data_IF_110978986667
#
_entry.id   IF_110978986667
#
_cell.length_a   1.000
_cell.length_b   1.000
_cell.length_c   1.000
_cell.angle_alpha   90.00
_cell.angle_beta   90.00
_cell.angle_gamma   90.00
#
_symmetry.space_group_name_H-M   'P 1'
#
loop_
_entity.id
_entity.type
_entity.pdbx_description
1 polymer ?
#
# COMPACT_ATOMS: atom_id res chain seq x y z
N UNK A 1 -11.69 -11.36 -1.88
CA UNK A 1 -10.11 -10.81 -2.38
C UNK A 1 -10.61 -9.10 -1.75
N UNK A 2 -9.79 -8.72 -0.85
CA UNK A 2 -9.32 -7.56 -1.12
C UNK A 2 -8.62 -7.37 -2.15
N UNK A 3 -8.67 -5.70 -2.68
CA UNK A 3 -8.25 -5.65 -4.10
C UNK A 3 -6.87 -3.92 -3.73
N UNK A 4 -7.09 -3.30 -2.43
CA UNK A 4 -6.72 -2.27 -1.95
C UNK A 4 -6.45 -2.47 -0.39
N UNK A 5 -5.99 -1.86 0.17
CA UNK A 5 -5.84 -1.62 1.87
C UNK A 5 -7.30 -0.61 1.89
N UNK A 6 -7.28 -0.78 3.41
CA UNK A 6 -8.34 0.71 3.71
C UNK A 6 -7.65 1.40 4.71
N UNK A 7 -8.52 2.54 5.03
CA UNK A 7 -7.96 3.40 6.06
C UNK A 7 -7.32 2.61 7.52
N UNK A 8 -8.07 1.70 8.05
CA UNK A 8 -8.07 0.80 8.84
C UNK A 8 -6.15 0.20 8.81
N UNK A 9 -6.14 0.01 7.69
CA UNK A 9 -4.66 -0.37 7.55
C UNK A 9 -3.48 0.52 7.61
N UNK A 10 -3.65 1.97 7.69
CA UNK A 10 -3.07 2.47 8.00
C UNK A 10 -2.44 3.37 9.04
N UNK A 11 -3.60 2.73 10.19
CA UNK A 11 -3.29 3.08 11.49
C UNK A 11 -2.40 2.13 12.31
N UNK A 12 -1.70 1.59 11.45
CA UNK A 12 -0.90 0.61 11.66
C UNK A 12 0.50 1.25 11.57
N UNK A 13 0.78 1.81 10.65
CA UNK A 13 1.83 2.72 10.46
C UNK A 13 2.27 3.94 11.78
N UNK A 14 3.42 4.21 12.09
CA UNK A 14 3.94 5.06 12.50
C UNK A 14 3.73 6.56 11.84
N UNK A 15 4.01 7.70 12.45
CA UNK A 15 4.16 8.61 11.64
C UNK A 15 4.93 9.02 10.78
N UNK A 16 5.94 8.95 11.41
CA UNK A 16 7.32 8.57 9.66
C UNK A 16 6.93 8.07 8.96
N UNK A 17 6.55 6.42 8.86
CA UNK A 17 6.14 6.02 7.99
C UNK A 17 5.12 6.33 7.21
N UNK A 18 3.60 7.00 7.53
CA UNK A 18 2.92 7.51 6.60
C UNK A 18 3.55 8.73 6.31
N UNK A 19 4.35 9.58 6.75
CA UNK A 19 5.10 10.40 5.60
C UNK A 19 5.96 10.18 5.07
N UNK A 20 6.54 8.72 4.94
CA UNK A 20 7.54 8.21 3.95
C UNK A 20 6.69 7.69 2.84
N UNK A 21 5.15 6.93 3.08
CA UNK A 21 4.49 6.66 2.10
C UNK A 21 3.89 7.88 1.27
N UNK A 22 3.51 9.25 1.88
CA UNK A 22 3.16 10.40 0.83
C UNK A 22 4.27 10.69 0.39
N UNK A 23 5.26 10.74 0.88
CA UNK A 23 6.06 11.41 0.09
C UNK A 23 6.64 10.47 -1.29
N UNK A 24 6.42 9.34 -1.66
CA UNK A 24 6.76 8.68 -2.41
C UNK A 24 5.64 8.26 -3.10
N UNK A 25 4.49 8.32 -3.08
CA UNK A 25 2.91 8.65 -3.67
C UNK A 25 2.66 9.69 -4.56
N UNK A 26 2.43 9.49 -5.93
CA UNK A 26 1.80 10.97 -6.64
C UNK A 26 0.75 10.35 -6.65
N UNK A 27 -0.06 11.16 -6.43
CA UNK A 27 -1.90 11.23 -6.62
C UNK A 27 -2.48 11.35 -8.35
N UNK A 28 -3.14 10.06 -8.62
CA UNK A 28 -3.48 10.07 -9.76
C UNK A 28 -5.40 10.06 -9.62
N UNK A 29 -6.13 10.42 -10.72
CA UNK A 29 -7.45 10.59 -10.87
C UNK A 29 -7.71 8.63 -10.80
N UNK A 30 -8.52 8.50 -10.06
CA UNK A 30 -9.26 7.41 -9.81
C UNK A 30 -8.47 6.55 -8.44
N UNK A 31 -7.27 6.93 -7.64
CA UNK A 31 -6.86 6.56 -6.84
C UNK A 31 -7.47 6.40 -5.42
N UNK A 32 -7.75 5.87 -4.78
CA UNK A 32 -7.88 6.01 -3.64
C UNK A 32 -7.03 6.86 -2.28
N UNK A 33 -8.06 7.46 -1.50
CA UNK A 33 -7.54 7.95 -0.29
C UNK A 33 -7.97 8.08 0.86
N UNK A 34 -7.57 8.01 2.32
CA UNK A 34 -7.81 8.18 3.46
C UNK A 34 -7.43 9.98 3.36
N UNK A 35 -8.59 10.01 3.95
CA UNK A 35 -8.25 12.17 4.50
C UNK A 35 -9.41 11.82 6.07
N UNK A 36 -8.24 12.21 6.79
CA UNK A 36 -9.01 11.79 8.54
C UNK A 36 -9.71 10.68 8.81
N UNK A 37 -11.07 10.35 8.83
CA UNK A 37 -12.10 9.61 9.38
C UNK A 37 -12.80 8.99 8.06
N UNK A 38 -12.55 9.54 6.58
CA UNK A 38 -13.07 9.42 5.64
C UNK A 38 -12.07 8.96 4.23
N UNK A 39 -12.76 7.81 3.62
CA UNK A 39 -12.23 7.16 2.76
C UNK A 39 -12.59 8.14 1.60
N UNK A 40 -12.17 8.41 0.12
CA UNK A 40 -12.66 9.12 -0.82
C UNK A 40 -11.58 8.44 -2.25
N UNK A 41 -12.15 8.95 -3.29
CA UNK A 41 -11.35 8.56 -4.50
C UNK A 41 -10.79 9.99 -5.26
N UNK A 42 -9.87 9.92 -5.49
CA UNK A 42 -9.35 11.31 -6.37
C UNK A 42 -9.87 11.79 -7.77
N UNK A 43 -10.43 12.92 -7.79
CA UNK A 43 -11.01 13.85 -8.90
C UNK A 43 -10.32 14.75 -9.25
N UNK A 44 -9.68 15.31 -10.46
CA UNK A 44 -9.08 15.98 -10.21
C UNK A 44 -9.80 17.62 -10.39
N UNK A 45 -10.86 17.50 -10.02
CA UNK A 45 -11.64 19.14 -9.99
C UNK A 45 -11.26 19.27 -9.24
N UNK A 46 -11.01 18.77 -7.58
CA UNK A 46 -10.78 19.19 -6.19
C UNK A 46 -9.54 18.73 -5.95
N UNK A 47 -8.28 18.62 -6.89
CA UNK A 47 -6.73 18.26 -5.93
C UNK A 47 -7.05 17.50 -4.92
N UNK A 48 -5.61 17.42 -4.32
CA UNK A 48 -5.54 16.34 -3.64
C UNK A 48 -4.80 17.22 -2.35
N UNK A 49 -5.35 17.24 -1.21
CA UNK A 49 -4.46 17.91 0.20
C UNK A 49 -3.58 16.66 0.19
N UNK A 50 -2.25 16.63 -0.10
CA UNK A 50 -1.31 15.75 0.03
C UNK A 50 -1.15 16.11 1.15
N UNK A 51 -0.90 16.85 1.84
CA UNK A 51 -0.54 17.11 2.98
C UNK A 51 -1.07 16.37 4.60
N UNK A 52 -2.55 15.62 4.17
CA UNK A 52 -3.19 15.01 5.18
C UNK A 52 -3.57 13.74 4.55
N UNK A 53 -3.57 13.61 2.98
CA UNK A 53 -4.11 12.53 2.50
C UNK A 53 -3.23 10.92 2.60
N UNK A 54 -3.77 10.25 2.74
CA UNK A 54 -2.74 9.07 2.48
C UNK A 54 -3.72 8.44 1.36
N UNK A 55 -2.43 7.12 0.50
CA UNK A 55 -2.95 6.41 -0.48
C UNK A 55 -3.15 5.09 -0.05
N UNK A 56 -4.60 4.79 -0.60
CA UNK A 56 -5.32 3.42 -0.23
C UNK A 56 -4.50 2.31 -1.63
N UNK A 57 -3.90 2.28 -1.37
CA UNK A 57 -2.55 1.69 -2.48
C UNK A 57 -3.41 0.55 -3.03
N UNK A 58 -3.58 0.22 -4.33
CA UNK A 58 -4.20 -1.71 -4.83
C UNK A 58 -3.23 -2.16 -4.26
N UNK A 59 -3.59 -3.67 -5.48
CA UNK A 59 -2.07 -4.49 -4.87
C UNK A 59 -1.43 -4.43 -6.32
N UNK A 60 -1.31 -3.71 -7.09
CA UNK A 60 -0.63 -3.44 -8.59
C UNK A 60 0.50 -1.87 -8.22
N UNK A 61 -0.61 -1.49 -7.52
CA UNK A 61 0.43 0.24 -6.74
C UNK A 61 1.56 -0.66 -5.27
N UNK A 62 0.74 -1.73 -4.43
CA UNK A 62 1.93 -2.27 -3.71
C UNK A 62 3.22 -3.02 -4.21
N UNK A 63 2.51 -3.98 -5.59
CA UNK A 63 3.89 -4.45 -6.33
C UNK A 63 5.05 -3.66 -6.90
N UNK A 64 4.39 -1.91 -7.36
CA UNK A 64 5.23 -0.91 -8.18
C UNK A 64 5.80 -0.09 -7.16
N UNK A 65 5.23 -0.58 -5.65
CA UNK A 65 6.17 0.13 -4.60
C UNK A 65 7.32 -0.46 -4.21
N UNK A 66 7.22 -1.80 -4.06
CA UNK A 66 8.07 -2.45 -3.48
C UNK A 66 9.45 -2.74 -4.94
N UNK A 67 8.73 -3.61 -5.73
CA UNK A 67 9.85 -3.29 -6.88
C UNK A 67 10.84 -2.28 -7.14
N UNK A 68 10.42 -0.58 -6.64
CA UNK A 68 11.11 0.46 -6.66
C UNK A 68 12.26 0.33 -5.77
N UNK A 69 11.89 -0.41 -4.53
CA UNK A 69 12.34 -0.28 -3.31
C UNK A 69 13.81 -1.45 -3.23
N UNK A 70 14.27 -2.41 -4.09
CA UNK A 70 15.34 -2.76 -3.96
C UNK A 70 15.96 -3.96 -5.02
N UNK A 71 14.59 -4.83 -5.62
CA UNK A 71 14.65 -6.11 -6.08
C UNK A 71 13.62 -6.60 -6.61
N UNK A 72 13.22 -7.54 -7.39
CA UNK A 72 11.84 -8.32 -7.95
C UNK A 72 11.08 -8.85 -6.92
N UNK A 73 9.75 -8.12 -7.04
CA UNK A 73 9.11 -8.87 -5.95
C UNK A 73 8.48 -10.36 -6.12
N UNK A 74 8.42 -11.42 -5.59
CA UNK A 74 8.04 -12.20 -5.84
C UNK A 74 6.85 -13.00 -5.27
N UNK A 75 5.61 -13.52 -5.98
CA UNK A 75 4.76 -13.67 -5.44
C UNK A 75 4.54 -15.25 -5.66
N UNK A 76 4.11 -16.00 -4.49
CA UNK A 76 3.66 -17.43 -4.47
C UNK A 76 2.77 -17.52 -3.77
N UNK A 77 1.75 -18.71 -4.08
CA UNK A 77 0.46 -19.54 -3.68
C UNK A 77 1.39 -20.49 -2.74
N UNK A 78 0.98 -21.39 -1.45
CA UNK A 78 1.40 -22.66 -1.25
C UNK A 78 0.23 -22.65 0.11
N UNK A 79 -0.48 -24.11 -0.22
CA UNK A 79 -1.18 -24.41 0.77
C UNK A 79 -1.72 -23.32 1.01
N UNK A 80 -3.14 -22.33 0.41
CA UNK A 80 -3.79 -21.47 0.47
C UNK A 80 -3.41 -20.57 1.70
N UNK A 81 -1.67 -20.48 1.61
CA UNK A 81 -1.07 -19.27 1.98
C UNK A 81 -0.64 -18.07 0.64
N UNK A 82 -0.83 -16.94 0.94
CA UNK A 82 0.00 -16.22 -0.02
C UNK A 82 1.15 -15.95 0.31
N UNK A 83 2.57 -16.09 -0.08
CA UNK A 83 3.73 -15.75 -0.16
C UNK A 83 4.49 -14.43 -0.52
N UNK A 84 4.75 -13.38 0.05
CA UNK A 84 5.61 -12.47 -0.77
C UNK A 84 6.83 -11.99 -0.25
N UNK A 85 8.08 -12.19 -1.39
CA UNK A 85 9.19 -11.72 -1.02
C UNK A 85 9.61 -10.82 -1.41
N UNK A 86 10.02 -9.69 -0.98
CA UNK A 86 10.80 -8.45 -1.27
C UNK A 86 12.00 -8.07 -0.85
N UNK A 87 13.16 -6.90 -1.03
CA UNK A 87 13.79 -6.91 -0.22
C UNK A 87 14.51 -7.92 0.62
N UNK A 88 14.74 -9.07 0.23
CA UNK A 88 15.77 -9.55 1.53
C UNK A 88 14.25 -10.57 2.20
N UNK A 89 13.30 -10.34 2.49
CA UNK A 89 11.91 -10.14 3.34
C UNK A 89 10.91 -11.45 2.99
N UNK A 90 10.32 -11.66 3.79
CA UNK A 90 9.56 -12.64 3.21
C UNK A 90 8.14 -12.46 4.31
N UNK A 91 6.70 -12.01 3.58
CA UNK A 91 5.66 -11.88 4.27
C UNK A 91 4.83 -12.74 3.90
N UNK A 92 3.75 -13.35 4.86
CA UNK A 92 2.84 -14.04 4.62
C UNK A 92 1.11 -14.06 4.93
N UNK A 93 0.45 -14.60 4.47
CA UNK A 93 -1.14 -14.27 4.39
C UNK A 93 -1.87 -14.97 3.85
N UNK A 94 -3.29 -15.39 4.61
CA UNK A 94 -4.24 -15.95 3.82
C UNK A 94 -4.54 -15.55 2.95
N UNK A 95 -4.72 -13.74 2.45
CA UNK A 95 -4.85 -12.90 1.54
C UNK A 95 -3.80 -12.22 1.06
N UNK A 96 -3.82 -12.28 -0.36
CA UNK A 96 -2.48 -11.60 -1.11
C UNK A 96 -2.43 -10.05 -0.86
N UNK A 97 -3.69 -9.58 -0.79
CA UNK A 97 -3.57 -7.79 -0.49
C UNK A 97 -3.10 -7.83 0.89
N UNK A 98 -3.34 -8.72 2.16
CA UNK A 98 -2.61 -8.29 3.38
C UNK A 98 -0.64 -8.74 3.13
N UNK A 99 -0.79 -9.74 2.89
CA UNK A 99 1.00 -10.16 2.39
C UNK A 99 1.63 -9.43 1.42
N UNK A 100 1.16 -8.54 0.98
CA UNK A 100 1.43 -7.38 0.14
C UNK A 100 1.89 -5.91 1.18
N UNK A 101 1.11 -6.03 1.83
CA UNK A 101 0.82 -4.96 2.67
C UNK A 101 1.69 -5.10 3.80
N UNK A 102 1.74 -6.30 4.44
CA UNK A 102 2.95 -6.83 5.26
C UNK A 102 4.56 -6.21 4.95
N UNK A 103 4.70 -6.69 3.50
CA UNK A 103 6.06 -6.13 2.97
C UNK A 103 6.45 -5.06 2.85
N UNK A 104 4.85 -3.80 2.20
CA UNK A 104 5.22 -2.66 2.08
C UNK A 104 5.64 -2.00 3.74
N UNK A 105 4.85 -2.21 4.93
CA UNK A 105 4.91 -1.40 5.92
C UNK A 105 6.67 -1.99 6.28
N UNK A 106 7.35 -2.95 6.20
CA UNK A 106 9.00 -3.18 6.11
C UNK A 106 9.69 -2.51 5.63
N UNK A 107 9.24 -2.02 4.13
CA UNK A 107 10.16 -1.18 3.22
C UNK A 107 9.68 0.26 3.08
N UNK A 108 9.06 0.55 4.23
CA UNK A 108 8.32 1.94 4.71
C UNK A 108 9.42 2.84 5.99
#
# INVERSE_FOLDING_TARGET
MMQRIRSSSLQELSREQQENLRRQWTPQEGDYIAIGDHEEMVYYLNGVDSVKALPLLTIGEMISYLNRQGGPVEIREAAGTWIVRAGGEESRSAELCEALWEAVKRAL
#
